data_IF_232951374993
#
_entry.id   IF_232951374993
#
_cell.length_a   1.000
_cell.length_b   1.000
_cell.length_c   1.000
_cell.angle_alpha   90.00
_cell.angle_beta   90.00
_cell.angle_gamma   90.00
#
_symmetry.space_group_name_H-M   'P 1'
#
loop_
_entity.id
_entity.type
_entity.pdbx_description
1 polymer ?
#
# COMPACT_ATOMS: atom_id res chain seq x y z
N UNK A 1 -1.81 -18.25 1.82
CA UNK A 1 -2.26 -17.10 2.88
C UNK A 1 -0.92 -15.72 2.85
N UNK A 2 0.04 -15.71 3.12
CA UNK A 2 0.76 -14.51 3.56
C UNK A 2 1.23 -13.90 1.78
N UNK A 3 1.35 -14.71 0.96
CA UNK A 3 1.09 -13.96 -0.72
C UNK A 3 0.05 -12.76 -1.27
N UNK A 4 -1.42 -13.83 -0.26
CA UNK A 4 -2.89 -13.09 -1.09
C UNK A 4 -2.60 -11.72 0.15
N UNK A 5 -2.08 -11.42 1.21
CA UNK A 5 -2.28 -9.88 2.03
C UNK A 5 -1.35 -9.28 1.22
N UNK A 6 0.23 -9.69 0.84
CA UNK A 6 0.98 -8.63 -0.15
C UNK A 6 0.35 -8.35 -1.24
N UNK A 7 -0.55 -9.69 -1.80
CA UNK A 7 -0.98 -8.44 -3.11
C UNK A 7 -2.40 -7.80 -2.87
N UNK A 8 -3.05 -8.29 -1.67
CA UNK A 8 -3.93 -7.04 -1.34
C UNK A 8 -3.31 -5.58 -0.92
N UNK A 9 -2.22 -5.79 -0.29
CA UNK A 9 -1.18 -4.38 -0.07
C UNK A 9 -0.87 -3.90 -1.57
N UNK A 10 -0.62 -4.13 -2.76
CA UNK A 10 0.07 -4.04 -3.78
C UNK A 10 -1.36 -3.02 -4.02
N UNK A 11 -1.95 -3.99 -4.41
CA UNK A 11 -3.25 -3.40 -4.89
C UNK A 11 -4.08 -1.77 -4.56
N UNK A 12 -4.12 -1.80 -3.26
CA UNK A 12 -4.59 -0.64 -2.63
C UNK A 12 -3.37 0.49 -2.35
N UNK A 13 -2.58 0.27 -2.15
CA UNK A 13 -1.00 1.28 -3.04
C UNK A 13 -1.33 1.63 -4.31
N UNK A 14 -1.70 0.60 -4.71
CA UNK A 14 -2.07 1.17 -6.51
C UNK A 14 -3.23 2.13 -6.41
N UNK A 15 -4.18 1.63 -5.77
CA UNK A 15 -5.42 2.52 -5.85
C UNK A 15 -4.80 4.12 -5.58
N UNK A 16 -4.16 4.03 -4.31
CA UNK A 16 -3.93 5.60 -3.43
C UNK A 16 -3.12 6.00 -4.38
N UNK A 17 -1.88 5.41 -5.39
CA UNK A 17 -1.51 6.03 -6.39
C UNK A 17 -2.48 7.01 -7.61
N UNK A 18 -3.55 5.67 -7.87
CA UNK A 18 -3.81 6.24 -9.14
C UNK A 18 -5.07 7.46 -8.64
N UNK A 19 -5.58 7.47 -7.49
CA UNK A 19 -6.55 7.95 -7.06
C UNK A 19 -6.07 9.63 -6.28
N UNK A 20 -4.78 9.95 -6.99
CA UNK A 20 -3.68 11.01 -6.28
C UNK A 20 -3.95 11.13 -4.39
N UNK A 21 -4.75 10.27 -3.74
CA UNK A 21 -5.22 10.36 -2.26
C UNK A 21 -5.57 9.12 -1.89
N UNK A 22 -6.13 8.85 -0.40
CA UNK A 22 -7.03 7.82 0.13
C UNK A 22 -8.30 7.83 -0.04
N UNK A 23 -8.73 6.83 -0.61
CA UNK A 23 -10.03 6.72 -0.99
C UNK A 23 -10.56 5.59 -0.27
N UNK A 24 -11.34 5.93 0.76
CA UNK A 24 -11.85 5.06 1.93
C UNK A 24 -12.94 3.86 1.76
N UNK A 25 -14.08 4.40 0.29
CA UNK A 25 -14.84 3.78 -0.69
C UNK A 25 -14.33 2.71 -1.35
N UNK A 26 -13.29 3.31 -1.85
CA UNK A 26 -12.71 1.86 -2.98
C UNK A 26 -12.01 0.73 -2.35
N UNK A 27 -11.11 1.36 -0.97
CA UNK A 27 -10.49 0.44 -0.34
C UNK A 27 -11.18 -0.51 0.22
N UNK A 28 -12.64 -0.34 0.63
CA UNK A 28 -13.46 -1.28 1.56
C UNK A 28 -13.85 -1.71 0.32
N UNK A 29 -14.51 -1.55 -1.03
CA UNK A 29 -14.68 -2.42 -1.71
C UNK A 29 -13.89 -3.54 -2.27
N UNK A 30 -12.09 -3.16 -2.05
CA UNK A 30 -11.61 -4.00 -2.49
C UNK A 30 -11.10 -4.89 -1.43
N UNK A 31 -11.30 -4.73 -0.54
CA UNK A 31 -11.15 -5.60 0.75
C UNK A 31 -12.02 -6.34 0.74
N UNK A 32 -13.35 -6.00 0.70
CA UNK A 32 -14.99 -6.76 0.76
C UNK A 32 -14.74 -7.98 -0.31
N UNK A 33 -14.33 -7.58 -1.05
CA UNK A 33 -13.59 -8.36 -2.73
C UNK A 33 -12.95 -9.38 -2.58
N UNK A 34 -11.82 -9.12 -1.74
CA UNK A 34 -11.07 -10.15 -1.41
C UNK A 34 -11.48 -11.19 0.16
N UNK A 35 -11.97 -10.43 0.55
CA UNK A 35 -12.68 -10.99 1.89
C UNK A 35 -14.05 -12.30 1.53
N UNK A 36 -14.66 -12.53 0.49
CA UNK A 36 -15.47 -12.81 -0.19
C UNK A 36 -14.96 -14.08 -0.44
N UNK A 37 -13.53 -14.18 -1.32
CA UNK A 37 -13.07 -15.50 -1.57
C UNK A 37 -12.02 -15.94 -0.75
N UNK A 38 -11.16 -14.99 -0.16
CA UNK A 38 -10.26 -15.77 0.93
C UNK A 38 -10.20 -15.88 2.16
N UNK A 39 -11.31 -15.39 2.76
CA UNK A 39 -11.31 -15.28 4.13
C UNK A 39 -10.31 -14.47 5.11
N UNK A 40 -9.88 -13.18 4.59
CA UNK A 40 -8.58 -12.63 5.51
C UNK A 40 -9.31 -12.55 7.06
N UNK A 41 -7.83 -13.13 7.92
CA UNK A 41 -8.24 -13.03 9.11
C UNK A 41 -8.13 -11.29 9.61
N UNK A 42 -8.32 -11.01 11.18
CA UNK A 42 -8.12 -9.79 11.34
C UNK A 42 -6.60 -9.17 11.72
N UNK A 43 -5.78 -10.57 11.67
CA UNK A 43 -4.23 -9.82 11.77
C UNK A 43 -3.84 -9.45 10.70
N UNK A 44 -4.16 -10.35 9.16
CA UNK A 44 -3.40 -10.30 8.18
C UNK A 44 -4.58 -8.50 7.97
N UNK A 45 -5.39 -8.65 7.93
CA UNK A 45 -6.15 -6.76 7.74
C UNK A 45 -5.23 -5.62 8.35
N UNK A 46 -5.33 -5.94 10.17
CA UNK A 46 -4.67 -5.28 10.69
C UNK A 46 -2.62 -5.28 10.50
N UNK A 47 -2.45 -6.33 9.52
CA UNK A 47 -1.03 -6.28 8.91
C UNK A 47 -0.69 -5.26 7.60
N UNK A 48 -2.07 -4.88 7.51
CA UNK A 48 -2.29 -3.94 5.80
C UNK A 48 -1.32 -2.61 6.04
N UNK A 49 -1.32 -1.93 7.00
CA UNK A 49 -0.94 0.09 6.67
C UNK A 49 0.77 -0.76 6.97
N UNK A 50 1.38 -1.41 7.69
CA UNK A 50 3.08 -2.34 7.89
C UNK A 50 3.11 -2.39 6.45
N UNK A 51 2.07 -3.26 5.59
CA UNK A 51 2.80 -3.45 4.44
C UNK A 51 2.82 -2.57 3.58
N UNK A 52 2.15 -2.15 3.33
CA UNK A 52 2.21 -0.67 2.54
C UNK A 52 3.60 0.06 2.98
N UNK A 53 3.44 0.50 3.94
CA UNK A 53 4.78 0.96 4.37
C UNK A 53 6.24 0.85 3.99
N UNK A 54 6.04 -0.87 4.50
CA UNK A 54 7.78 -1.73 4.23
C UNK A 54 7.80 -2.00 2.35
N UNK A 55 6.64 -2.21 1.81
CA UNK A 55 6.62 -2.54 0.33
C UNK A 55 7.19 -0.64 0.04
N UNK A 56 5.99 0.20 0.29
CA UNK A 56 7.03 1.56 -0.52
C UNK A 56 8.57 1.78 0.68
N UNK A 57 8.81 1.66 1.29
CA UNK A 57 10.23 2.13 1.95
C UNK A 57 11.25 0.80 1.19
N UNK A 58 11.16 -0.22 0.67
CA UNK A 58 11.73 -1.08 -0.08
C UNK A 58 11.92 -0.82 -1.30
N UNK A 59 11.04 -0.55 -2.03
CA UNK A 59 10.56 -0.26 -3.67
C UNK A 59 11.59 1.37 -3.78
N UNK A 60 11.11 2.23 -2.95
CA UNK A 60 12.46 3.04 -2.89
C UNK A 60 14.17 3.07 -2.69
N UNK A 61 14.50 2.27 -1.53
CA UNK A 61 15.24 2.02 -1.62
C UNK A 61 16.22 0.92 -2.75
N UNK A 62 15.57 0.56 -3.82
CA UNK A 62 15.48 -0.30 -4.40
C UNK A 62 16.17 0.65 -5.80
N UNK A 63 15.34 1.20 -6.17
CA UNK A 63 15.24 2.13 -7.17
C UNK A 63 16.40 3.22 -6.96
N UNK A 64 16.58 3.51 -5.24
CA UNK A 64 17.98 4.23 -5.49
C UNK A 64 19.57 3.71 -5.88
N UNK A 65 19.04 2.76 -5.13
CA UNK A 65 20.00 1.34 -5.63
C UNK A 65 20.42 1.46 -7.35
N UNK A 66 19.11 1.13 -8.14
CA UNK A 66 18.93 1.13 -9.34
C UNK A 66 19.60 2.40 -9.54
N UNK A 67 19.75 3.29 -9.49
CA UNK A 67 20.00 4.94 -10.09
C UNK A 67 21.60 5.31 -9.57
N UNK A 68 22.21 4.18 -8.56
CA UNK A 68 23.81 4.00 -8.73
C UNK A 68 23.97 3.64 -9.51
N UNK A 69 23.43 2.61 -9.75
CA UNK A 69 23.73 1.53 -11.06
C UNK A 69 23.72 1.91 -12.51
N UNK A 70 22.28 2.79 -12.59
CA UNK A 70 22.30 3.27 -14.18
C UNK A 70 21.42 4.89 -13.82
N UNK A 71 22.32 5.76 -14.09
CA UNK A 71 21.90 7.26 -13.79
C UNK A 71 20.84 7.65 -14.86
N UNK A 72 19.58 7.51 -14.63
CA UNK A 72 18.64 7.69 -15.69
C UNK A 72 17.53 8.62 -15.13
N UNK A 73 17.03 9.25 -15.15
CA UNK A 73 16.03 10.36 -15.48
C UNK A 73 14.34 9.89 -14.86
N UNK A 74 14.23 8.68 -15.89
CA UNK A 74 13.19 8.08 -15.50
C UNK A 74 12.73 7.40 -13.86
N UNK A 75 14.24 7.13 -13.37
CA UNK A 75 14.03 6.28 -12.37
C UNK A 75 14.30 6.97 -11.04
N UNK A 76 14.63 8.66 -11.54
CA UNK A 76 13.99 9.88 -11.20
C UNK A 76 12.59 9.88 -10.24
N UNK A 77 11.97 9.96 -11.63
CA UNK A 77 10.76 10.46 -11.72
C UNK A 77 10.21 8.96 -10.82
N UNK A 78 10.42 7.63 -10.55
CA UNK A 78 9.47 6.97 -10.25
C UNK A 78 10.00 6.62 -8.48
N UNK A 79 11.37 6.96 -8.19
CA UNK A 79 11.64 7.11 -7.18
C UNK A 79 10.86 8.29 -5.97
N UNK A 80 11.07 9.70 -7.16
CA UNK A 80 9.64 10.78 -6.44
C UNK A 80 7.81 10.63 -6.16
N UNK A 81 7.81 9.58 -6.96
CA UNK A 81 6.08 9.01 -7.23
C UNK A 81 6.29 8.35 -5.54
N UNK A 82 6.85 7.57 -5.63
CA UNK A 82 7.32 6.02 -4.09
C UNK A 82 7.45 7.01 -3.00
N UNK A 83 7.80 8.48 -2.86
CA UNK A 83 8.49 9.48 -2.15
C UNK A 83 6.74 9.91 -1.66
N UNK A 84 6.75 10.28 -2.92
CA UNK A 84 5.05 10.99 -2.34
C UNK A 84 3.97 10.25 -2.00
N UNK A 85 4.37 9.08 -2.73
CA UNK A 85 3.14 7.42 -2.04
C UNK A 85 3.39 8.01 -0.26
N UNK A 86 4.85 7.07 0.07
CA UNK A 86 5.02 7.32 1.52
C UNK A 86 4.14 8.70 2.55
N UNK A 87 4.97 9.68 1.50
CA UNK A 87 4.37 10.70 2.54
C UNK A 87 3.12 11.28 2.29
N UNK A 88 1.88 10.36 1.57
CA UNK A 88 0.43 10.43 1.42
C UNK A 88 0.41 8.91 2.75
N UNK A 89 0.65 8.28 2.53
CA UNK A 89 0.52 7.04 3.78
C UNK A 89 0.91 7.49 5.13
N UNK A 90 2.15 8.43 5.12
CA UNK A 90 1.90 9.15 6.81
C UNK A 90 1.04 9.89 7.03
N UNK A 91 0.75 10.96 6.09
CA UNK A 91 -0.43 11.52 6.61
C UNK A 91 -1.71 11.45 7.01
N UNK A 92 -2.27 10.07 6.06
CA UNK A 92 -3.27 9.09 5.90
C UNK A 92 -3.26 8.31 7.38
N UNK A 93 -2.00 7.81 7.67
CA UNK A 93 -1.83 6.97 8.60
C UNK A 93 -2.55 6.21 9.51
N UNK A 94 -2.84 7.61 10.58
CA UNK A 94 -4.42 7.50 11.38
C UNK A 94 -5.27 7.05 11.27
N UNK A 95 -5.91 7.83 9.51
CA UNK A 95 -7.40 7.37 9.01
C UNK A 95 -7.10 5.82 8.53
N UNK A 96 -5.88 5.39 7.67
CA UNK A 96 -5.33 4.12 7.15
C UNK A 96 -5.98 3.47 8.60
N UNK A 97 -5.23 3.36 9.46
CA UNK A 97 -5.25 2.35 10.86
C UNK A 97 -6.49 2.00 11.62
N UNK A 98 -6.98 3.61 11.60
CA UNK A 98 -8.79 3.67 12.25
C UNK A 98 -9.77 2.98 11.22
N UNK A 99 -9.37 2.88 9.74
CA UNK A 99 -10.46 2.34 9.23
C UNK A 99 -10.06 0.81 9.24
N UNK A 100 -8.75 0.36 9.08
CA UNK A 100 -8.57 -0.78 8.76
C UNK A 100 -8.76 -1.65 10.62
N UNK A 101 -8.61 -0.99 11.55
CA UNK A 101 -8.81 -1.87 12.79
C UNK A 101 -10.60 -1.72 13.19
N UNK A 102 -11.48 -0.98 12.61
CA UNK A 102 -12.55 -0.56 12.39
C UNK A 102 -13.03 -1.73 11.25
N UNK A 103 -12.55 -2.21 10.29
CA UNK A 103 -12.79 -3.07 9.39
C UNK A 103 -13.14 -4.42 10.12
N UNK A 104 -14.70 -4.46 9.84
CA UNK A 104 -15.22 -6.35 10.24
C UNK A 104 -15.09 -7.40 9.56
N UNK A 105 -14.13 -8.20 10.28
CA UNK A 105 -13.94 -9.68 9.11
C UNK A 105 -15.24 -10.26 9.59
N UNK A 106 -15.82 -10.09 8.92
CA UNK A 106 -17.46 -11.00 8.92
C UNK A 106 -17.15 -12.43 8.46
#
# INVERSE_FOLDING_TARGET
MAEIISDVAIAIKELIIKNKGFNSNLIKQYLDSYQEVFRLNADEINSLPFLFRRRTVFMINYLLYKQTQNKSTELIKRIDLEIKVLKNLQKNFKFINNFIKHYKCE
#
